data_IF_599490668038
#
_entry.id   IF_599490668038
#
_cell.length_a   1.000
_cell.length_b   1.000
_cell.length_c   1.000
_cell.angle_alpha   90.00
_cell.angle_beta   90.00
_cell.angle_gamma   90.00
#
_symmetry.space_group_name_H-M   'P 1'
#
loop_
_entity.id
_entity.type
_entity.pdbx_description
1 polymer ?
#
# COMPACT_ATOMS: atom_id res chain seq x y z
N UNK A 1 25.94 0.02 -19.35
CA UNK A 1 25.04 -0.53 -17.96
C UNK A 1 25.15 0.19 -16.64
N UNK A 2 24.22 0.97 -15.96
CA UNK A 2 24.22 1.15 -14.73
C UNK A 2 23.88 0.56 -13.84
N UNK A 3 24.44 -0.03 -12.85
CA UNK A 3 24.19 -0.79 -11.95
C UNK A 3 22.86 -0.81 -10.92
N UNK A 4 22.22 -1.70 -11.18
CA UNK A 4 20.45 -1.84 -10.37
C UNK A 4 21.13 -2.01 -9.28
N UNK A 5 21.03 -0.99 -8.15
CA UNK A 5 21.60 -1.16 -6.98
C UNK A 5 21.00 -2.20 -6.44
N UNK A 6 21.15 -3.64 -5.91
CA UNK A 6 20.59 -4.32 -4.61
C UNK A 6 20.09 -4.18 -3.88
N UNK A 7 18.62 -4.15 -3.58
CA UNK A 7 17.98 -4.50 -2.16
C UNK A 7 16.78 -5.43 -2.64
N UNK A 8 17.45 -6.46 -2.94
CA UNK A 8 16.07 -7.48 -3.37
C UNK A 8 16.28 -8.34 -2.22
N UNK A 9 16.89 -8.64 -0.88
CA UNK A 9 16.75 -9.50 0.30
C UNK A 9 16.30 -9.31 1.55
N UNK A 10 16.12 -8.24 1.69
CA UNK A 10 15.34 -7.86 3.00
C UNK A 10 14.49 -6.54 3.17
N UNK A 11 13.39 -6.45 2.37
CA UNK A 11 12.01 -5.80 2.15
C UNK A 11 10.52 -6.71 1.87
N UNK A 12 10.92 -8.01 1.54
CA UNK A 12 9.91 -8.77 2.05
C UNK A 12 9.10 -8.61 3.30
N UNK A 13 9.87 -8.27 4.34
CA UNK A 13 9.53 -8.10 5.79
C UNK A 13 7.96 -7.11 5.78
N UNK A 14 8.09 -6.06 4.75
CA UNK A 14 7.21 -4.82 5.04
C UNK A 14 6.06 -5.17 3.91
N UNK A 15 5.91 -6.24 2.92
CA UNK A 15 5.10 -6.55 2.15
C UNK A 15 4.07 -7.56 3.04
N UNK A 16 4.96 -8.14 3.56
CA UNK A 16 4.31 -9.55 4.01
C UNK A 16 3.28 -9.41 5.21
N UNK A 17 3.95 -8.40 6.10
CA UNK A 17 2.77 -7.77 7.10
C UNK A 17 1.28 -7.85 7.05
N UNK A 18 1.42 -7.34 5.59
CA UNK A 18 -0.23 -7.09 5.20
C UNK A 18 -1.24 -8.66 4.73
N UNK A 19 0.01 -9.63 4.87
CA UNK A 19 -0.35 -11.07 4.29
C UNK A 19 -0.79 -11.65 5.59
N UNK A 20 -0.59 -11.31 7.03
CA UNK A 20 -0.57 -11.71 8.50
C UNK A 20 -2.07 -11.20 8.96
N UNK A 21 -2.68 -10.17 8.20
CA UNK A 21 -4.10 -9.74 8.68
C UNK A 21 -4.11 -8.56 10.06
N UNK A 22 -2.56 -8.26 10.81
CA UNK A 22 -2.58 -7.45 11.34
C UNK A 22 -2.67 -5.68 11.37
N UNK A 23 -2.34 -5.79 9.52
CA UNK A 23 -2.46 -4.65 8.73
C UNK A 23 -3.79 -4.88 8.17
N UNK A 24 -5.21 -4.44 8.58
CA UNK A 24 -6.44 -4.68 7.94
C UNK A 24 -6.76 -3.45 6.52
N UNK A 25 -7.08 -4.35 5.54
CA UNK A 25 -6.85 -3.30 4.33
C UNK A 25 -8.93 -2.73 4.71
N UNK A 26 -8.81 -1.25 4.65
CA UNK A 26 -10.13 -0.40 5.10
C UNK A 26 -11.45 -0.96 4.23
N UNK A 27 -12.64 -1.01 4.27
CA UNK A 27 -13.48 -1.09 3.62
C UNK A 27 -14.07 0.14 3.26
N UNK A 28 -13.47 1.40 3.26
CA UNK A 28 -14.09 2.77 2.71
C UNK A 28 -13.23 3.35 2.45
N UNK A 29 -12.97 4.57 1.66
CA UNK A 29 -11.81 5.23 1.30
C UNK A 29 -11.21 6.20 2.01
N UNK A 30 -12.21 6.57 3.23
CA UNK A 30 -11.76 7.37 4.02
C UNK A 30 -10.83 7.43 4.68
N UNK A 31 -10.81 5.97 5.80
CA UNK A 31 -9.77 5.07 6.55
C UNK A 31 -8.56 4.78 5.72
N UNK A 32 -8.64 4.52 4.07
CA UNK A 32 -7.60 4.04 3.33
C UNK A 32 -7.15 5.36 3.06
N UNK A 33 -7.39 6.25 2.90
CA UNK A 33 -6.73 8.19 2.79
C UNK A 33 -6.03 8.05 4.28
N UNK A 34 -6.56 7.84 5.73
CA UNK A 34 -5.99 7.98 6.90
C UNK A 34 -4.43 7.06 6.55
N UNK A 35 -5.22 5.77 6.26
CA UNK A 35 -3.79 4.96 6.25
C UNK A 35 -2.28 5.45 5.24
N UNK A 36 -2.89 5.33 3.80
CA UNK A 36 -1.90 5.70 2.75
C UNK A 36 -1.29 7.00 3.32
N UNK A 37 -2.35 8.03 3.97
CA UNK A 37 -1.44 9.09 4.47
C UNK A 37 -0.36 9.45 5.95
N UNK A 38 -0.93 8.14 6.08
CA UNK A 38 0.18 7.43 7.80
C UNK A 38 1.41 6.98 7.07
N UNK A 39 1.43 6.37 5.70
CA UNK A 39 2.46 5.80 4.97
C UNK A 39 3.60 6.85 4.69
N UNK A 40 2.55 7.76 4.18
CA UNK A 40 3.40 8.79 3.49
C UNK A 40 4.55 9.50 4.05
N UNK A 41 4.23 9.20 5.54
CA UNK A 41 5.21 10.00 6.53
C UNK A 41 7.02 9.54 6.12
N UNK A 42 6.44 8.07 6.13
CA UNK A 42 7.93 7.65 5.99
C UNK A 42 8.93 7.88 4.34
N UNK A 43 8.43 8.61 3.81
CA UNK A 43 9.02 8.79 1.96
C UNK A 43 9.99 10.14 2.09
N UNK A 44 10.22 10.45 3.51
CA UNK A 44 11.11 11.67 3.60
C UNK A 44 10.79 13.21 2.76
N UNK A 45 11.57 13.29 1.70
CA UNK A 45 11.16 14.77 1.52
C UNK A 45 9.61 14.27 -0.01
N UNK A 46 9.59 12.70 -0.14
CA UNK A 46 8.43 13.00 -0.75
C UNK A 46 7.09 12.97 -0.35
N UNK A 47 7.40 12.92 1.14
CA UNK A 47 5.27 12.93 1.88
C UNK A 47 4.80 13.92 1.59
N UNK A 48 5.68 15.03 1.25
CA UNK A 48 4.02 15.86 0.65
C UNK A 48 3.86 15.34 -0.52
N UNK A 49 4.08 15.44 -1.08
CA UNK A 49 3.59 15.03 -2.92
C UNK A 49 3.01 14.07 -2.42
N UNK A 50 3.22 12.78 -1.72
CA UNK A 50 2.44 11.53 -1.76
C UNK A 50 1.28 11.88 -0.96
N UNK A 51 1.08 12.77 0.19
CA UNK A 51 -0.16 13.55 0.83
C UNK A 51 -0.99 14.35 -0.01
N UNK A 52 -0.23 14.65 -1.11
CA UNK A 52 -1.35 16.00 -1.66
C UNK A 52 -1.72 14.78 -3.06
N UNK A 53 -1.59 13.68 -3.45
CA UNK A 53 -1.71 12.57 -4.32
C UNK A 53 -2.95 12.08 -3.53
N UNK A 54 -3.09 11.68 -2.19
CA UNK A 54 -4.05 11.03 -1.14
C UNK A 54 -5.07 11.82 -1.24
N UNK A 55 -4.99 13.22 -1.33
CA UNK A 55 -6.36 14.55 -0.47
C UNK A 55 -7.00 14.91 -1.51
N UNK A 56 -6.08 14.66 -2.83
CA UNK A 56 -6.32 14.97 -4.44
C UNK A 56 -7.50 14.17 -5.20
N UNK A 57 -7.34 12.48 -4.57
CA UNK A 57 -8.25 11.55 -4.88
C UNK A 57 -9.64 11.55 -4.34
N UNK A 58 -10.94 11.58 -4.63
CA UNK A 58 -12.13 11.00 -4.74
C UNK A 58 -12.30 9.79 -5.08
N UNK A 59 -11.98 8.82 -4.13
CA UNK A 59 -12.75 7.21 -4.40
C UNK A 59 -14.01 6.50 -3.60
N UNK A 60 -14.58 7.84 -2.65
CA UNK A 60 -15.13 7.27 -1.82
C UNK A 60 -16.44 6.75 -2.60
N UNK A 61 -16.87 6.75 -3.78
CA UNK A 61 -18.01 6.22 -4.56
C UNK A 61 -17.56 5.18 -5.38
N UNK A 62 -16.49 4.78 -5.52
CA UNK A 62 -15.49 3.95 -6.26
C UNK A 62 -15.15 2.41 -5.88
N UNK A 63 -14.41 2.98 -4.06
CA UNK A 63 -13.35 2.52 -3.44
C UNK A 63 -14.18 0.70 -2.98
N UNK A 64 -15.29 0.80 -2.62
CA UNK A 64 -16.32 -0.19 -2.17
C UNK A 64 -16.16 -1.30 -3.04
N UNK A 65 -16.63 -0.67 -4.47
CA UNK A 65 -16.34 -1.35 -5.73
C UNK A 65 -15.10 -2.29 -5.67
N UNK A 66 -14.07 -1.66 -5.81
CA UNK A 66 -12.78 -1.80 -5.97
C UNK A 66 -12.12 -2.70 -4.95
N UNK A 67 -12.76 -2.43 -3.50
CA UNK A 67 -12.03 -3.47 -2.35
C UNK A 67 -12.29 -4.73 -2.55
N UNK A 68 -13.25 -6.02 -3.21
CA UNK A 68 -12.99 -6.99 -3.78
C UNK A 68 -11.56 -7.56 -4.66
N UNK A 69 -11.12 -6.66 -5.15
CA UNK A 69 -10.06 -6.85 -5.80
C UNK A 69 -8.52 -6.32 -5.44
N UNK A 70 -8.91 -5.55 -4.65
CA UNK A 70 -7.46 -4.79 -3.40
C UNK A 70 -7.63 -6.26 -2.64
N UNK A 71 -8.34 -6.72 -1.95
CA UNK A 71 -8.11 -8.49 -1.55
C UNK A 71 -7.34 -9.33 -2.41
N UNK A 72 -8.13 -9.03 -3.64
CA UNK A 72 -7.44 -10.35 -4.35
C UNK A 72 -6.33 -10.27 -4.94
N UNK A 73 -5.63 -8.87 -4.99
CA UNK A 73 -4.25 -8.38 -5.36
C UNK A 73 -3.45 -8.99 -3.92
N UNK A 74 -3.98 -8.37 -3.21
CA UNK A 74 -2.76 -9.00 -1.41
C UNK A 74 -2.71 -10.37 -1.44
N UNK A 75 -3.76 -11.07 -1.78
CA UNK A 75 -3.68 -12.53 -1.75
C UNK A 75 -3.06 -13.04 -2.82
N UNK A 76 -3.03 -12.78 -3.71
CA UNK A 76 -1.63 -13.10 -4.62
C UNK A 76 -0.42 -12.58 -4.88
N UNK A 77 -0.50 -11.56 -4.36
CA UNK A 77 1.14 -11.17 -3.72
C UNK A 77 1.73 -11.81 -2.67
N UNK A 78 1.13 -11.97 -1.46
CA UNK A 78 1.45 -12.97 -0.32
C UNK A 78 1.72 -14.42 -0.84
N UNK A 79 0.57 -14.43 -1.65
CA UNK A 79 0.97 -16.13 -2.18
C UNK A 79 2.35 -16.27 -2.96
N UNK A 80 3.04 -15.13 -4.00
CA UNK A 80 4.03 -15.15 -4.78
C UNK A 80 5.50 -14.88 -3.71
N UNK A 81 5.03 -13.86 -2.82
CA UNK A 81 6.55 -13.14 -2.42
C UNK A 81 6.49 -13.20 -0.85
N UNK A 82 5.43 -13.76 -0.02
CA UNK A 82 5.73 -14.02 0.95
C UNK A 82 5.33 -15.18 1.84
N UNK A 83 6.07 -16.39 1.35
CA UNK A 83 6.36 -17.43 1.52
C UNK A 83 7.01 -18.09 2.84
#
# INVERSE_FOLDING_TARGET
MRPITSTDADNTSGICIMCSGMIGIPKNWKDAQELLTYGCRSLGEAANACTGMINAADLTASYSRMYIYIIRLRDIGCQKFCQ
#
